data_IF_579705117919
#
_entry.id   IF_579705117919
#
_cell.length_a   1.000
_cell.length_b   1.000
_cell.length_c   1.000
_cell.angle_alpha   90.00
_cell.angle_beta   90.00
_cell.angle_gamma   90.00
#
_symmetry.space_group_name_H-M   'P 1'
#
loop_
_entity.id
_entity.type
_entity.pdbx_description
1 polymer ?
#
# COMPACT_ATOMS: atom_id res chain seq x y z
N UNK A 1 -2.01 7.86 -12.32
CA UNK A 1 -0.85 8.10 -11.45
C UNK A 1 0.38 8.92 -12.34
N UNK A 2 1.26 9.67 -12.05
CA UNK A 2 2.50 10.13 -12.55
C UNK A 2 2.93 9.08 -13.62
N UNK A 3 3.72 9.36 -14.85
CA UNK A 3 4.36 8.23 -15.25
C UNK A 3 6.04 7.62 -14.79
N UNK A 4 6.38 8.54 -13.93
CA UNK A 4 7.94 8.51 -13.18
C UNK A 4 7.69 7.83 -12.08
N UNK A 5 6.45 8.17 -11.07
CA UNK A 5 6.23 7.04 -10.40
C UNK A 5 5.81 6.07 -10.89
N UNK A 6 4.89 5.62 -11.97
CA UNK A 6 4.72 4.37 -12.53
C UNK A 6 5.88 4.22 -12.91
N UNK A 7 6.94 4.45 -13.19
CA UNK A 7 8.26 3.78 -13.90
C UNK A 7 8.85 3.10 -12.59
N UNK A 8 8.83 3.72 -11.84
CA UNK A 8 10.06 3.66 -10.19
C UNK A 8 9.35 2.40 -9.72
N UNK A 9 7.75 2.31 -9.75
CA UNK A 9 7.16 1.32 -8.98
C UNK A 9 7.79 -0.08 -10.01
N UNK A 10 7.54 -0.26 -11.28
CA UNK A 10 7.99 -1.20 -12.18
C UNK A 10 9.46 -1.72 -11.64
N UNK A 11 10.27 -0.54 -12.35
CA UNK A 11 11.76 -0.83 -11.90
C UNK A 11 12.07 -1.60 -10.84
N UNK A 12 11.38 -1.10 -9.61
CA UNK A 12 11.10 -1.59 -8.06
C UNK A 12 11.03 -3.38 -8.04
N UNK A 13 9.75 -3.34 -8.43
CA UNK A 13 8.99 -5.18 -8.75
C UNK A 13 9.59 -5.84 -9.16
N UNK A 14 10.05 -5.21 -10.55
CA UNK A 14 11.47 -6.61 -11.21
C UNK A 14 12.34 -6.07 -10.27
N UNK A 15 12.83 -5.41 -9.80
CA UNK A 15 14.13 -5.49 -9.42
C UNK A 15 13.87 -6.84 -8.30
N UNK A 16 13.10 -6.00 -7.32
CA UNK A 16 12.18 -7.24 -6.03
C UNK A 16 12.42 -9.47 -6.67
N UNK A 17 11.38 -9.33 -7.65
CA UNK A 17 11.70 -10.64 -8.33
C UNK A 17 12.77 -11.35 -9.06
N UNK A 18 13.89 -10.02 -9.68
CA UNK A 18 15.38 -10.42 -10.12
C UNK A 18 16.46 -10.66 -9.18
N UNK A 19 15.88 -10.69 -7.98
CA UNK A 19 17.18 -10.41 -6.96
C UNK A 19 16.93 -12.19 -5.60
N UNK A 20 16.44 -12.68 -6.00
CA UNK A 20 16.23 -13.86 -5.39
C UNK A 20 17.59 -14.41 -4.83
N UNK A 21 18.47 -14.65 -5.50
CA UNK A 21 20.28 -14.84 -5.09
C UNK A 21 20.67 -14.11 -3.65
N UNK A 22 20.28 -12.59 -4.24
CA UNK A 22 21.05 -11.50 -3.10
C UNK A 22 20.18 -11.81 -2.06
N UNK A 23 18.71 -12.30 -1.78
CA UNK A 23 18.47 -12.35 -0.62
C UNK A 23 18.26 -13.52 -0.20
N UNK A 24 18.90 -14.55 -0.72
CA UNK A 24 19.17 -16.27 -0.01
C UNK A 24 20.88 -15.84 0.45
N UNK A 25 21.43 -15.27 -0.56
CA UNK A 25 23.15 -14.71 0.18
C UNK A 25 23.51 -14.30 1.71
N UNK A 26 22.38 -13.09 1.61
CA UNK A 26 22.49 -12.60 2.75
C UNK A 26 21.59 -12.99 4.08
N UNK A 27 21.26 -13.95 3.82
CA UNK A 27 20.32 -14.87 4.96
C UNK A 27 18.89 -13.97 5.45
N UNK A 28 18.24 -12.99 4.59
CA UNK A 28 17.14 -11.94 4.43
C UNK A 28 15.92 -13.05 3.99
N UNK A 29 15.01 -12.33 4.79
CA UNK A 29 13.48 -12.59 4.38
C UNK A 29 13.36 -12.42 2.54
N UNK A 30 12.76 -13.41 2.05
CA UNK A 30 12.37 -12.66 0.64
C UNK A 30 11.29 -11.21 0.27
N UNK A 31 11.16 -10.59 0.96
CA UNK A 31 10.15 -9.81 1.09
C UNK A 31 10.20 -7.78 0.88
N UNK A 32 9.17 -7.37 0.07
CA UNK A 32 9.19 -6.31 0.10
C UNK A 32 8.31 -5.38 0.40
N UNK A 33 7.85 -4.11 1.37
CA UNK A 33 7.03 -3.43 1.58
C UNK A 33 6.63 -2.36 0.87
N UNK A 34 5.47 -1.95 0.89
CA UNK A 34 5.34 -0.84 -0.16
C UNK A 34 3.64 -0.30 0.96
N UNK A 35 3.76 1.14 0.57
CA UNK A 35 2.82 1.74 1.10
C UNK A 35 2.28 3.09 0.38
N UNK A 36 1.08 2.06 0.27
CA UNK A 36 -0.28 3.21 -0.41
C UNK A 36 -0.53 4.59 0.06
N UNK A 37 -0.30 5.72 0.07
CA UNK A 37 -1.43 6.46 0.90
C UNK A 37 -1.30 7.90 0.07
N UNK A 38 -2.38 8.90 0.51
CA UNK A 38 -3.36 9.41 0.10
C UNK A 38 -4.88 9.52 0.26
N UNK A 39 -5.72 9.93 -0.23
CA UNK A 39 -6.92 10.53 -0.16
C UNK A 39 -7.56 9.52 -0.81
N UNK A 40 -8.92 9.35 0.14
CA UNK A 40 -10.39 8.16 -0.44
C UNK A 40 -10.58 8.44 -1.96
N UNK A 41 -10.74 7.05 -2.57
CA UNK A 41 -10.52 6.87 -3.98
C UNK A 41 -10.11 7.33 -5.10
N UNK A 42 -8.32 7.01 -4.55
CA UNK A 42 -7.12 7.46 -5.57
C UNK A 42 -7.20 6.52 -6.49
N UNK A 43 -7.64 5.25 -6.25
CA UNK A 43 -7.30 3.81 -6.34
C UNK A 43 -6.41 3.23 -5.97
N UNK A 44 -6.25 3.38 -4.75
CA UNK A 44 -5.28 2.76 -3.65
C UNK A 44 -5.40 0.81 -4.29
N UNK A 45 -6.62 0.38 -4.16
CA UNK A 45 -6.78 -1.24 -4.00
C UNK A 45 -7.12 -1.65 -5.54
N UNK A 46 -6.88 -0.75 -6.28
CA UNK A 46 -6.93 -0.99 -7.71
C UNK A 46 -5.33 -1.31 -7.79
N UNK A 47 -4.52 -0.20 -7.71
CA UNK A 47 -3.14 -0.13 -8.12
C UNK A 47 -2.72 -1.83 -7.40
N UNK A 48 -2.56 -1.93 -6.32
CA UNK A 48 -2.69 -2.86 -6.00
C UNK A 48 -2.89 -4.58 -6.75
N UNK A 49 -4.35 -4.78 -7.07
CA UNK A 49 -4.68 -5.71 -7.90
C UNK A 49 -3.81 -5.58 -9.28
N UNK A 50 -3.27 -4.46 -10.27
CA UNK A 50 -2.46 -4.17 -11.36
C UNK A 50 -0.71 -4.25 -10.85
N UNK A 51 -0.18 -4.51 -9.62
CA UNK A 51 0.73 -5.06 -9.34
C UNK A 51 0.57 -6.88 -9.39
N UNK A 52 -0.68 -7.11 -8.34
CA UNK A 52 -0.68 -8.43 -8.74
C UNK A 52 -0.76 -9.69 -9.75
N UNK A 53 -1.69 -8.49 -10.49
CA UNK A 53 -1.63 -8.76 -12.18
C UNK A 53 -0.41 -9.01 -12.94
N UNK A 54 0.14 -7.72 -13.02
CA UNK A 54 1.74 -7.81 -13.70
C UNK A 54 2.72 -8.91 -13.55
N UNK A 55 2.66 -9.21 -11.86
CA UNK A 55 3.41 -10.43 -11.10
C UNK A 55 3.02 -11.76 -11.54
N UNK A 56 2.39 -11.79 -11.66
CA UNK A 56 1.03 -13.17 -11.32
C UNK A 56 1.24 -13.21 -10.07
N UNK A 57 0.91 -12.58 -9.21
CA UNK A 57 0.86 -13.16 -7.64
C UNK A 57 -0.77 -13.09 -7.27
N UNK A 58 -0.81 -14.09 -6.39
CA UNK A 58 -2.15 -14.46 -5.39
C UNK A 58 -2.25 -12.79 -4.75
N UNK A 59 -3.50 -12.55 -4.13
CA UNK A 59 -3.97 -11.31 -3.28
C UNK A 59 -4.57 -11.93 -2.17
N UNK A 60 -3.83 -12.00 -0.73
CA UNK A 60 -4.26 -12.25 0.37
C UNK A 60 -4.83 -10.54 1.09
N UNK A 61 -6.02 -10.56 1.42
CA UNK A 61 -6.67 -9.26 2.02
C UNK A 61 -6.59 -9.57 3.80
N UNK A 62 -6.11 -9.26 4.64
CA UNK A 62 -5.91 -9.07 5.83
C UNK A 62 -6.91 -7.88 6.59
N UNK A 63 -7.77 -8.59 6.96
CA UNK A 63 -8.83 -7.83 7.83
C UNK A 63 -8.65 -7.84 9.02
N UNK A 64 -8.13 -6.79 9.64
CA UNK A 64 -7.38 -6.86 11.07
C UNK A 64 -8.32 -6.36 12.04
N UNK A 65 -9.90 -5.67 11.50
CA UNK A 65 -10.84 -5.81 12.69
C UNK A 65 -11.54 -7.35 13.14
N UNK A 66 -11.03 -8.44 12.38
CA UNK A 66 -11.89 -9.60 12.52
C UNK A 66 -10.47 -10.68 13.64
N UNK A 67 -9.23 -9.91 13.70
CA UNK A 67 -8.51 -10.68 14.48
C UNK A 67 -8.39 -10.54 15.57
N UNK A 68 -8.56 -11.53 16.89
CA UNK A 68 -8.40 -11.50 17.73
C UNK A 68 -7.32 -12.22 18.63
N UNK A 69 -7.00 -12.49 18.43
CA UNK A 69 -5.53 -13.22 18.91
C UNK A 69 -4.54 -13.48 18.01
N UNK A 70 -2.89 -13.70 18.19
CA UNK A 70 -1.38 -13.78 17.54
C UNK A 70 -1.52 -15.16 16.95
N UNK A 71 -2.56 -16.03 17.21
CA UNK A 71 -2.11 -17.33 16.89
C UNK A 71 -3.05 -17.46 15.81
N UNK A 72 -4.55 -16.41 15.56
CA UNK A 72 -5.09 -16.89 14.32
C UNK A 72 -4.65 -15.53 13.25
N UNK A 73 -3.36 -15.22 14.10
CA UNK A 73 -2.72 -14.15 12.81
C UNK A 73 -2.13 -14.90 12.24
N UNK A 74 -1.08 -15.72 12.80
CA UNK A 74 0.09 -16.79 12.58
C UNK A 74 -0.47 -17.55 12.06
N UNK A 75 -1.63 -18.46 11.87
CA UNK A 75 -2.15 -19.31 10.99
C UNK A 75 -2.63 -18.79 9.77
N UNK A 76 -2.94 -17.40 9.70
CA UNK A 76 -2.98 -17.15 8.36
C UNK A 76 -2.49 -16.88 7.85
N UNK A 77 -0.89 -16.16 8.12
CA UNK A 77 0.46 -15.79 7.75
C UNK A 77 1.07 -16.97 7.10
N UNK A 78 0.60 -18.50 8.10
CA UNK A 78 1.48 -19.19 7.52
C UNK A 78 0.36 -19.94 6.63
N UNK A 79 -0.59 -19.87 6.29
CA UNK A 79 -1.65 -20.09 5.24
C UNK A 79 -1.32 -19.29 3.98
N UNK A 80 -0.90 -18.19 4.21
CA UNK A 80 -0.31 -17.38 2.82
C UNK A 80 0.37 -18.28 1.82
N UNK A 81 0.21 -18.01 0.63
CA UNK A 81 0.88 -18.85 -0.04
C UNK A 81 2.43 -17.95 -0.48
N UNK A 82 3.37 -18.79 -0.89
CA UNK A 82 4.49 -18.14 -2.25
C UNK A 82 4.10 -17.20 -3.27
N UNK A 83 4.66 -16.52 -3.58
CA UNK A 83 4.44 -15.58 -4.72
C UNK A 83 2.91 -14.71 -4.34
N UNK A 84 2.65 -13.93 -2.96
CA UNK A 84 1.25 -13.42 -2.86
C UNK A 84 1.87 -11.97 -2.61
N UNK A 85 0.75 -11.21 -2.26
CA UNK A 85 0.88 -9.57 -2.42
C UNK A 85 -0.28 -9.82 -1.18
N UNK A 86 0.41 -9.63 0.34
CA UNK A 86 -0.58 -9.46 1.56
C UNK A 86 -0.79 -8.08 1.47
N UNK A 87 -2.24 -7.85 1.50
CA UNK A 87 -2.83 -6.22 1.88
C UNK A 87 -3.31 -6.20 2.99
N UNK A 88 -2.90 -4.83 3.50
CA UNK A 88 -3.45 -4.64 4.98
C UNK A 88 -3.69 -3.16 4.84
N UNK A 89 -5.63 -3.21 4.63
CA UNK A 89 -6.00 -2.17 4.22
C UNK A 89 -6.28 -1.33 5.68
N UNK A 90 -6.25 0.36 5.30
CA UNK A 90 -6.77 1.10 6.09
C UNK A 90 -6.37 1.34 7.35
N UNK A 91 -4.73 0.99 7.46
CA UNK A 91 -4.14 0.61 8.95
C UNK A 91 -4.16 2.09 9.95
N UNK A 92 -4.25 3.13 9.51
CA UNK A 92 -4.63 4.38 10.39
C UNK A 92 -6.18 4.36 11.44
N UNK A 93 -7.18 3.85 10.46
CA UNK A 93 -8.15 3.69 11.66
C UNK A 93 -8.20 2.52 12.40
N UNK A 94 -6.95 1.53 12.53
CA UNK A 94 -6.75 0.49 13.49
C UNK A 94 -5.97 1.43 14.54
N UNK A 95 -5.02 2.36 14.11
CA UNK A 95 -4.33 3.13 15.19
C UNK A 95 -5.29 3.99 15.75
N UNK A 96 -5.90 4.76 14.89
CA UNK A 96 -7.12 5.72 16.03
C UNK A 96 -7.91 4.59 16.97
N UNK A 97 -8.65 3.28 16.57
CA UNK A 97 -8.91 2.53 17.59
C UNK A 97 -8.20 2.05 18.78
N UNK A 98 -7.08 1.96 18.68
CA UNK A 98 -6.32 1.81 19.60
C UNK A 98 -6.12 2.48 20.58
N UNK A 99 -5.26 3.95 20.43
CA UNK A 99 -5.69 5.14 21.10
C UNK A 99 -7.00 5.78 22.01
N UNK A 100 -8.06 5.21 21.56
CA UNK A 100 -9.57 5.24 22.42
C UNK A 100 -9.51 4.49 23.06
N UNK A 101 -9.07 3.32 22.89
CA UNK A 101 -9.23 2.00 23.70
C UNK A 101 -8.62 2.22 25.26
N UNK A 102 -7.26 2.50 24.86
CA UNK A 102 -6.10 2.52 25.69
C UNK A 102 -6.79 3.35 26.92
N UNK A 103 -7.58 4.42 26.65
CA UNK A 103 -8.18 5.79 27.78
C UNK A 103 -9.32 4.98 28.20
N UNK A 104 -9.88 3.31 28.11
CA UNK A 104 -11.03 2.71 28.46
C UNK A 104 -10.54 1.51 29.70
N UNK A 105 -9.11 1.14 29.55
CA UNK A 105 -9.03 -0.09 30.89
C UNK A 105 -9.33 -1.05 30.54
N UNK A 106 -9.19 -1.57 28.99
CA UNK A 106 -9.72 -3.06 28.66
C UNK A 106 -8.72 -3.80 28.47
N UNK A 107 -8.22 -4.73 29.13
CA UNK A 107 -6.87 -5.93 29.10
C UNK A 107 -6.81 -6.37 28.50
N UNK A 108 -7.46 -6.89 26.87
CA UNK A 108 -7.48 -7.56 26.06
C UNK A 108 -6.11 -7.04 25.03
N UNK A 109 -5.15 -8.41 25.21
CA UNK A 109 -3.80 -8.07 24.31
C UNK A 109 -3.97 -7.92 22.80
N UNK A 110 -4.64 -6.74 22.46
CA UNK A 110 -5.30 -6.25 20.58
C UNK A 110 -4.00 -6.43 20.03
N UNK A 111 -4.11 -6.91 18.86
CA UNK A 111 -2.94 -6.96 17.83
C UNK A 111 -2.62 -5.38 17.94
N UNK A 112 -1.80 -4.79 17.78
CA UNK A 112 -0.79 -3.53 17.06
C UNK A 112 -0.61 -3.75 15.85
N UNK A 113 -0.40 -2.82 15.07
CA UNK A 113 0.16 -2.74 13.54
C UNK A 113 1.89 -2.91 14.17
N UNK A 114 2.57 -2.37 15.24
CA UNK A 114 3.97 -2.59 15.36
C UNK A 114 4.36 -4.30 15.33
N UNK A 115 3.29 -5.00 16.43
CA UNK A 115 2.91 -5.99 17.03
C UNK A 115 3.44 -7.50 15.60
N UNK A 116 1.86 -7.12 14.48
CA UNK A 116 1.80 -7.57 13.38
C UNK A 116 3.35 -7.33 12.73
N UNK A 117 3.92 -6.34 12.33
CA UNK A 117 4.87 -6.51 11.82
C UNK A 117 6.48 -7.08 12.08
N UNK A 118 6.39 -7.18 13.49
CA UNK A 118 7.68 -7.88 14.16
C UNK A 118 7.11 -9.09 14.31
N UNK A 119 6.11 -9.59 13.87
CA UNK A 119 5.38 -10.77 13.98
C UNK A 119 5.65 -11.77 12.61
N UNK A 120 5.34 -10.86 11.49
CA UNK A 120 5.60 -11.12 10.30
C UNK A 120 7.09 -11.26 9.72
N UNK A 121 8.00 -9.99 10.39
CA UNK A 121 9.86 -10.12 10.27
C UNK A 121 10.20 -11.62 11.18
N UNK A 122 9.65 -11.82 12.16
CA UNK A 122 10.20 -13.18 12.83
C UNK A 122 9.60 -14.32 12.12
N UNK A 123 8.51 -14.07 11.64
CA UNK A 123 7.99 -15.39 11.01
C UNK A 123 8.57 -15.85 9.57
N UNK A 124 8.76 -15.06 8.63
CA UNK A 124 9.21 -14.62 7.28
C UNK A 124 10.70 -14.68 7.38
N UNK A 125 11.76 -14.46 8.35
CA UNK A 125 12.89 -14.66 8.99
C UNK A 125 13.82 -16.05 8.26
N UNK A 126 13.04 -16.74 8.59
CA UNK A 126 13.18 -18.68 8.37
C UNK A 126 12.96 -19.00 6.60
N UNK A 127 12.06 -18.44 5.87
CA UNK A 127 11.57 -19.12 4.83
C UNK A 127 11.86 -18.37 3.94
N UNK A 128 12.38 -18.85 2.74
CA UNK A 128 12.73 -18.31 1.12
C UNK A 128 11.34 -18.10 0.69
N UNK A 129 10.29 -18.05 1.26
CA UNK A 129 9.44 -17.43 0.49
C UNK A 129 9.49 -15.95 0.14
N UNK A 130 9.53 -15.85 -1.68
CA UNK A 130 9.12 -14.49 -2.15
C UNK A 130 7.10 -13.46 -2.08
N UNK A 131 7.34 -12.63 -1.15
CA UNK A 131 5.93 -12.24 -0.85
C UNK A 131 5.98 -10.55 -0.58
N UNK A 132 5.23 -10.07 -0.88
CA UNK A 132 4.77 -8.76 -1.38
C UNK A 132 3.89 -8.16 -0.33
N UNK A 133 4.16 -7.38 0.83
CA UNK A 133 3.19 -6.39 1.97
C UNK A 133 2.75 -5.12 1.43
N UNK A 134 1.23 -5.53 0.63
CA UNK A 134 0.73 -3.40 0.51
C UNK A 134 0.43 -2.85 1.96
N UNK A 135 0.62 -1.73 2.28
CA UNK A 135 -0.41 -1.29 3.87
C UNK A 135 -0.95 -0.02 3.10
N UNK A 136 -2.44 0.55 3.00
CA UNK A 136 -3.02 1.30 2.45
C UNK A 136 -3.66 2.07 3.60
N UNK A 137 -3.31 3.70 3.63
CA UNK A 137 -3.51 4.57 4.97
C UNK A 137 -4.16 5.92 3.83
N UNK A 138 -5.28 6.71 4.51
CA UNK A 138 -5.69 7.93 4.05
C UNK A 138 -4.33 9.10 4.61
N UNK A 139 -3.95 8.90 5.47
CA UNK A 139 -3.47 9.29 6.66
C UNK A 139 -1.57 9.29 7.16
N UNK A 140 -0.50 9.33 6.07
CA UNK A 140 0.62 9.08 6.54
C UNK A 140 1.29 9.42 8.04
N UNK A 141 0.71 10.89 7.84
CA UNK A 141 1.51 11.26 9.14
C UNK A 141 1.12 11.37 10.20
N UNK A 142 -0.22 10.44 10.83
CA UNK A 142 -0.69 9.69 11.97
C UNK A 142 0.46 7.94 11.66
N UNK A 143 0.98 7.61 11.55
CA UNK A 143 1.83 6.42 11.47
C UNK A 143 2.73 6.98 12.05
N UNK A 144 3.21 5.49 13.42
CA UNK A 144 4.61 5.52 13.86
C UNK A 144 5.34 5.64 12.48
N UNK A 145 6.22 6.70 12.70
CA UNK A 145 7.94 6.63 12.56
C UNK A 145 8.67 5.12 12.49
N UNK A 146 8.64 4.63 13.44
CA UNK A 146 9.15 3.23 13.70
C UNK A 146 8.43 2.00 12.43
N UNK A 147 7.20 2.08 11.82
CA UNK A 147 6.80 1.59 11.15
C UNK A 147 7.68 2.10 8.95
N UNK A 148 7.91 3.31 9.04
CA UNK A 148 8.18 3.45 8.27
C UNK A 148 9.88 3.18 7.58
N UNK A 149 10.33 2.65 9.19
CA UNK A 149 11.65 2.06 8.43
C UNK A 149 12.05 0.80 7.49
N UNK A 150 13.08 1.35 6.92
CA UNK A 150 13.79 0.16 5.98
C UNK A 150 13.77 -1.57 6.34
N UNK A 151 13.08 -2.21 5.58
CA UNK A 151 12.91 -3.15 5.83
C UNK A 151 11.39 -3.63 6.09
N UNK A 152 10.61 -3.06 6.33
CA UNK A 152 9.15 -2.88 6.81
C UNK A 152 8.41 -2.34 5.75
N UNK A 153 8.07 -0.92 5.55
CA UNK A 153 7.49 -0.01 4.49
C UNK A 153 8.74 0.40 3.42
N UNK A 154 9.02 -0.22 2.51
CA UNK A 154 10.38 0.17 1.64
C UNK A 154 10.31 1.14 1.00
N UNK A 155 8.95 0.75 0.30
CA UNK A 155 8.20 1.81 -1.16
C UNK A 155 7.25 2.95 -0.62
N UNK A 156 7.17 3.80 -0.81
CA UNK A 156 6.15 4.78 -0.41
C UNK A 156 5.79 5.81 -1.76
N UNK A 157 4.28 5.07 -1.96
CA UNK A 157 3.94 5.82 -3.02
C UNK A 157 2.63 6.97 -2.64
N UNK A 158 2.58 7.98 -2.80
CA UNK A 158 1.61 8.99 -3.35
C UNK A 158 0.65 9.05 -4.05
N UNK A 159 -0.01 8.71 -3.27
CA UNK A 159 -1.88 8.45 -4.31
C UNK A 159 -2.87 9.57 -4.50
N UNK A 160 -1.83 10.61 -4.82
CA UNK A 160 -2.56 12.08 -5.09
C UNK A 160 -3.80 12.05 -5.74
N UNK A 161 -4.70 13.31 -5.42
CA UNK A 161 -5.34 13.62 -6.19
C UNK A 161 -4.79 13.77 -7.97
N UNK A 162 -6.16 13.46 -8.86
CA UNK A 162 -5.89 13.36 -10.29
C UNK A 162 -5.42 14.87 -10.83
N UNK A 163 -4.67 14.87 -11.51
CA UNK A 163 -3.95 16.09 -12.02
C UNK A 163 -4.60 16.72 -13.41
N UNK A 164 -4.76 17.49 -14.36
CA UNK A 164 -4.74 17.59 -15.69
C UNK A 164 -3.95 16.41 -16.32
N UNK A 165 -2.85 15.91 -16.26
CA UNK A 165 -1.94 15.56 -17.20
C UNK A 165 -2.44 13.89 -17.16
N UNK A 166 -2.92 13.24 -15.81
CA UNK A 166 -3.15 12.25 -15.26
C UNK A 166 -5.04 11.62 -15.81
N UNK A 167 -5.92 13.08 -16.14
CA UNK A 167 -6.80 12.90 -16.06
C UNK A 167 -6.72 13.14 -18.07
N UNK A 168 -6.32 13.38 -18.55
CA UNK A 168 -5.59 13.28 -19.88
C UNK A 168 -5.52 11.59 -20.45
N UNK A 169 -4.34 10.99 -19.77
CA UNK A 169 -4.32 9.63 -19.64
C UNK A 169 -5.56 8.87 -19.72
N UNK A 170 -6.53 8.70 -18.52
CA UNK A 170 -7.40 8.20 -18.08
C UNK A 170 -8.49 8.83 -19.64
N UNK A 171 -8.72 9.67 -20.30
CA UNK A 171 -9.56 9.82 -21.11
C UNK A 171 -9.54 9.28 -22.87
N UNK A 172 -7.94 9.43 -22.54
CA UNK A 172 -7.11 8.48 -23.28
C UNK A 172 -7.94 6.92 -23.71
N UNK A 173 -7.30 6.66 -22.74
CA UNK A 173 -7.06 5.16 -22.50
C UNK A 173 -8.59 4.35 -22.33
N UNK A 174 -9.87 5.10 -21.85
CA UNK A 174 -11.10 4.55 -21.75
C UNK A 174 -12.07 4.87 -22.52
N UNK A 175 -11.74 6.81 -23.46
CA UNK A 175 -12.90 7.08 -24.24
C UNK A 175 -12.21 7.05 -25.27
N UNK A 176 -10.83 6.72 -25.61
CA UNK A 176 -10.23 6.99 -26.65
C UNK A 176 -10.06 8.49 -27.78
N UNK A 177 -9.99 9.34 -26.43
CA UNK A 177 -10.21 10.90 -26.27
C UNK A 177 -8.16 11.66 -26.36
N UNK A 178 -7.73 11.56 -27.42
CA UNK A 178 -6.54 11.97 -27.92
C UNK A 178 -6.58 13.37 -27.92
N UNK A 179 -5.03 13.84 -27.45
CA UNK A 179 -4.80 15.22 -27.62
C UNK A 179 -5.24 16.49 -27.48
N UNK A 180 -6.26 16.67 -28.00
CA UNK A 180 -6.56 17.73 -28.03
C UNK A 180 -8.46 17.77 -28.19
N UNK A 181 -9.35 18.00 -26.92
CA UNK A 181 -10.19 17.94 -26.87
C UNK A 181 -11.13 19.27 -26.45
N UNK A 182 -12.20 20.20 -27.23
CA UNK A 182 -12.31 21.85 -27.00
C UNK A 182 -12.21 21.91 -25.31
N UNK A 183 -12.97 20.89 -24.57
CA UNK A 183 -13.35 20.78 -23.09
C UNK A 183 -11.83 21.08 -22.17
N UNK A 184 -10.90 20.52 -22.48
CA UNK A 184 -9.84 20.58 -21.91
C UNK A 184 -9.38 21.75 -20.97
N UNK A 185 -9.71 22.40 -22.16
CA UNK A 185 -8.96 23.76 -21.38
C UNK A 185 -9.47 24.19 -19.96
N UNK A 186 -11.26 24.22 -20.49
CA UNK A 186 -12.15 24.10 -19.09
C UNK A 186 -12.62 23.48 -18.33
N UNK A 187 -12.05 22.26 -18.20
CA UNK A 187 -11.60 21.14 -17.63
C UNK A 187 -10.28 21.27 -16.46
N UNK A 188 -9.22 21.64 -17.17
CA UNK A 188 -7.78 22.30 -16.58
C UNK A 188 -8.26 23.23 -16.06
N UNK A 189 -8.76 24.21 -16.04
CA UNK A 189 -9.31 25.46 -15.11
C UNK A 189 -10.00 25.06 -13.67
N UNK A 190 -11.08 24.43 -13.75
CA UNK A 190 -11.77 23.88 -13.00
C UNK A 190 -11.50 22.87 -11.69
N UNK A 191 -10.37 21.80 -12.59
CA UNK A 191 -9.52 21.36 -11.28
C UNK A 191 -8.19 21.89 -10.68
N UNK A 192 -8.10 23.22 -11.37
CA UNK A 192 -7.06 24.00 -10.64
C UNK A 192 -7.76 24.77 -9.62
N UNK A 193 -9.00 25.09 -10.04
CA UNK A 193 -10.13 26.20 -9.33
C UNK A 193 -10.54 25.17 -8.03
N UNK A 194 -10.67 23.67 -8.03
CA UNK A 194 -11.34 23.23 -6.78
C UNK A 194 -9.99 23.02 -5.91
N UNK A 195 -8.52 22.67 -6.54
CA UNK A 195 -7.13 22.72 -5.68
C UNK A 195 -7.38 23.57 -4.91
N UNK A 196 -7.57 24.92 -5.24
CA UNK A 196 -7.33 25.58 -4.31
C UNK A 196 -8.29 26.25 -3.79
N UNK A 197 -9.20 25.63 -3.47
CA UNK A 197 -10.30 26.04 -2.84
C UNK A 197 -10.07 24.62 -1.25
N UNK A 198 -9.87 23.46 -1.81
CA UNK A 198 -9.21 22.35 -0.89
C UNK A 198 -8.20 22.74 -0.08
N UNK A 199 -6.89 23.48 -0.92
CA UNK A 199 -5.88 23.79 -0.09
C UNK A 199 -6.04 25.34 1.11
N UNK A 200 -7.55 26.10 1.15
CA UNK A 200 -7.67 26.62 1.79
C UNK A 200 -8.62 26.50 3.16
N UNK A 201 -8.85 25.04 3.37
CA UNK A 201 -9.36 24.40 4.40
C UNK A 201 -8.42 23.75 4.85
#
# INVERSE_FOLDING_TARGET
MEPEIKKELMEDLERFVKRREYYKKVGKAWKRGYLLYGPPGTGKSSLIAAMANYLKFDIYDLELANLHSNSALRSLLVSTGNRSILVIEDIDCSVDLQDRKVRYGGSDPKLTLSGLLNFIDGLWSSCGDERIIVFTTNHKDKLDPALLRPGRMDMHINMSYCTPKGFRLLASNYLSIHDHHQLFGEIDELMQGERRWKKMR
#
